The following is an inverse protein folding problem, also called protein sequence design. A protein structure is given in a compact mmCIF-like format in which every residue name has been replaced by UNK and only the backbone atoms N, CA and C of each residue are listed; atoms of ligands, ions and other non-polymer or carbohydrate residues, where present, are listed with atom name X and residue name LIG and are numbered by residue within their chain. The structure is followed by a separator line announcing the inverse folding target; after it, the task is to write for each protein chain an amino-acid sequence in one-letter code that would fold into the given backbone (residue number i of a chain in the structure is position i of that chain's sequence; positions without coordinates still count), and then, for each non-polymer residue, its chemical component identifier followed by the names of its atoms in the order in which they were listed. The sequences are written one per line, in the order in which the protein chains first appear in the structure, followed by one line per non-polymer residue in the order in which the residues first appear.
data_IF_985706224997
#
_entry.id   IF_985706224997
#
_cell.length_a   1.000
_cell.length_b   1.000
_cell.length_c   1.000
_cell.angle_alpha   90.00
_cell.angle_beta   90.00
_cell.angle_gamma   90.00
#
_symmetry.space_group_name_H-M   'P 1'
#
loop_
_entity.id
_entity.type
_entity.pdbx_description
1 polymer ?
#
# COMPACT_ATOMS: atom_id res chain seq x y z
N UNK A 1 19.36 13.61 -21.19
CA UNK A 1 19.68 12.34 -21.26
C UNK A 1 18.15 11.38 -21.79
N UNK A 2 18.53 10.94 -23.38
CA UNK A 2 17.24 9.89 -23.78
C UNK A 2 17.74 8.76 -23.25
N UNK A 3 17.18 8.44 -21.88
CA UNK A 3 16.79 7.04 -21.20
C UNK A 3 15.70 6.04 -21.89
N UNK A 4 15.54 5.08 -22.12
CA UNK A 4 15.17 3.90 -23.13
C UNK A 4 13.48 4.44 -22.36
N UNK A 5 12.65 5.18 -23.75
CA UNK A 5 11.31 5.19 -23.03
C UNK A 5 10.44 3.94 -22.93
N UNK A 6 10.10 3.48 -21.72
CA UNK A 6 9.23 2.77 -21.84
C UNK A 6 8.05 2.69 -22.56
N UNK A 7 7.95 1.67 -23.38
CA UNK A 7 6.62 1.60 -24.22
C UNK A 7 5.20 1.71 -23.54
N UNK A 8 4.65 2.44 -24.17
CA UNK A 8 3.17 2.85 -23.96
C UNK A 8 2.14 1.52 -23.34
N UNK A 9 2.65 0.31 -24.15
CA UNK A 9 1.77 -0.60 -24.16
C UNK A 9 1.72 -1.37 -22.60
N UNK A 10 3.74 -0.95 -22.08
CA UNK A 10 3.24 -1.65 -20.56
C UNK A 10 3.27 -0.78 -19.70
N UNK A 11 3.00 0.90 -19.92
CA UNK A 11 2.72 1.33 -19.11
C UNK A 11 1.09 1.37 -18.60
N UNK A 12 0.34 0.78 -19.99
CA UNK A 12 -1.31 0.75 -20.11
C UNK A 12 -1.88 -0.70 -19.58
N UNK A 13 -0.63 -1.68 -19.29
CA UNK A 13 -0.81 -3.10 -18.88
C UNK A 13 -0.55 -2.93 -17.55
N UNK A 14 0.29 -2.00 -16.82
CA UNK A 14 0.16 -1.60 -15.40
C UNK A 14 -1.06 -0.84 -14.90
N UNK A 15 -1.82 -1.02 -16.13
CA UNK A 15 -3.34 -0.47 -15.38
C UNK A 15 -4.20 -1.43 -14.88
N UNK A 16 -3.95 -2.76 -15.21
CA UNK A 16 -4.88 -3.88 -15.38
C UNK A 16 -4.28 -5.14 -14.98
N UNK A 17 -2.50 -4.69 -14.82
CA UNK A 17 -2.15 -5.86 -14.35
C UNK A 17 -1.15 -5.67 -13.21
N UNK A 18 -0.80 -6.47 -12.24
CA UNK A 18 -0.02 -6.29 -11.17
C UNK A 18 1.72 -6.39 -11.76
N UNK A 19 2.45 -5.55 -11.60
CA UNK A 19 3.76 -5.40 -12.52
C UNK A 19 4.42 -5.47 -11.38
N UNK A 20 5.80 -6.25 -11.54
CA UNK A 20 6.59 -6.72 -10.71
C UNK A 20 8.10 -6.57 -11.64
N UNK A 21 8.55 -5.37 -11.31
CA UNK A 21 9.75 -4.84 -11.41
C UNK A 21 11.22 -5.88 -11.24
N UNK A 22 11.97 -6.51 -12.12
CA UNK A 22 13.58 -7.13 -11.48
C UNK A 22 14.56 -6.63 -12.05
N UNK A 23 15.58 -6.03 -11.15
CA UNK A 23 16.39 -5.41 -11.10
C UNK A 23 17.46 -5.96 -10.65
N UNK A 24 18.77 -5.55 -11.43
CA UNK A 24 20.01 -5.80 -10.96
C UNK A 24 20.66 -5.29 -9.77
N UNK A 25 21.88 -5.91 -8.93
CA UNK A 25 22.12 -5.79 -7.67
C UNK A 25 23.00 -4.43 -7.52
N UNK A 26 22.90 -3.52 -8.53
CA UNK A 26 24.29 -2.77 -8.85
C UNK A 26 23.71 -0.98 -8.55
N UNK A 27 24.26 -0.18 -8.99
CA UNK A 27 23.50 1.19 -9.03
C UNK A 27 22.77 1.23 -10.45
N UNK A 28 23.18 0.71 -11.32
CA UNK A 28 22.53 1.09 -12.72
C UNK A 28 20.90 0.55 -12.06
N UNK A 29 20.68 -0.71 -11.90
CA UNK A 29 19.65 -1.09 -12.17
C UNK A 29 18.89 -0.51 -11.08
N UNK A 30 18.89 0.17 -9.53
CA UNK A 30 18.53 1.29 -8.72
C UNK A 30 17.77 2.21 -9.82
N UNK A 31 18.57 2.61 -10.71
CA UNK A 31 18.66 3.90 -11.48
C UNK A 31 17.41 3.71 -12.64
N UNK A 32 17.22 2.29 -13.40
CA UNK A 32 16.63 1.89 -14.08
C UNK A 32 14.74 1.90 -13.17
N UNK A 33 15.11 1.23 -11.97
CA UNK A 33 13.83 1.43 -11.44
C UNK A 33 13.10 2.32 -10.99
N UNK A 34 13.67 3.41 -10.87
CA UNK A 34 13.17 4.74 -10.61
C UNK A 34 12.53 5.28 -11.91
N UNK A 35 12.98 5.32 -13.05
CA UNK A 35 12.81 5.90 -14.47
C UNK A 35 11.60 4.98 -14.60
N UNK A 36 11.74 3.60 -14.62
CA UNK A 36 10.34 2.76 -14.94
C UNK A 36 9.09 2.86 -13.98
N UNK A 37 9.48 3.14 -12.77
CA UNK A 37 8.51 3.58 -12.01
C UNK A 37 7.89 4.76 -11.63
N UNK A 38 8.83 5.55 -12.62
CA UNK A 38 8.26 7.09 -12.83
C UNK A 38 7.08 7.04 -14.13
N UNK A 39 7.51 6.15 -14.86
CA UNK A 39 6.31 5.82 -16.32
C UNK A 39 5.65 4.76 -16.35
N UNK A 40 5.16 3.85 -14.97
CA UNK A 40 4.26 2.80 -15.47
C UNK A 40 4.38 2.83 -13.64
N UNK A 41 3.11 2.08 -13.48
CA UNK A 41 2.28 1.24 -11.88
C UNK A 41 3.11 0.14 -12.21
N UNK A 42 3.95 0.18 -11.56
CA UNK A 42 5.12 -1.07 -10.82
C UNK A 42 4.59 -1.25 -9.02
N UNK A 43 3.78 -2.43 -9.23
CA UNK A 43 3.54 -2.90 -7.72
C UNK A 43 5.05 -3.49 -6.81
N UNK A 44 5.70 -4.02 -7.49
CA UNK A 44 6.72 -4.66 -6.70
C UNK A 44 8.15 -4.77 -7.19
N UNK A 45 9.06 -4.46 -6.76
CA UNK A 45 10.63 -4.58 -6.72
C UNK A 45 10.91 -5.53 -6.44
N UNK A 46 11.45 -6.58 -7.34
CA UNK A 46 12.70 -7.84 -6.78
C UNK A 46 14.20 -7.22 -7.12
N UNK A 47 14.84 -7.27 -6.45
CA UNK A 47 16.76 -6.69 -6.66
C UNK A 47 17.71 -7.87 -6.51
N UNK A 48 18.11 -8.01 -7.50
CA UNK A 48 19.49 -9.29 -7.54
C UNK A 48 19.86 -8.92 -6.37
N UNK A 49 21.31 -9.84 -6.02
CA UNK A 49 21.89 -9.58 -4.60
C UNK A 49 23.09 -8.68 -5.55
N UNK A 50 23.52 -8.06 -3.84
CA UNK A 50 24.67 -7.11 -4.33
C UNK A 50 25.47 -7.54 -5.21
N UNK A 51 25.88 -6.49 -6.67
CA UNK A 51 26.72 -6.40 -7.53
C UNK A 51 26.63 -8.14 -8.45
N UNK A 52 25.38 -8.40 -8.37
CA UNK A 52 24.95 -9.37 -9.45
C UNK A 52 24.08 -8.83 -10.64
N UNK A 53 23.98 -9.46 -11.85
CA UNK A 53 23.17 -9.73 -12.90
C UNK A 53 22.25 -9.99 -12.30
N UNK A 54 21.00 -9.87 -13.14
CA UNK A 54 19.70 -10.62 -13.26
C UNK A 54 19.95 -12.03 -14.41
N UNK A 55 20.50 -11.63 -15.06
CA UNK A 55 20.74 -12.84 -16.23
C UNK A 55 22.01 -13.82 -15.47
N UNK A 56 22.83 -13.36 -14.21
CA UNK A 56 23.94 -14.27 -13.87
C UNK A 56 23.17 -15.08 -12.44
N UNK A 57 21.75 -14.93 -12.28
CA UNK A 57 21.21 -15.90 -11.42
C UNK A 57 21.09 -17.59 -11.44
N UNK A 58 21.10 -18.50 -10.55
CA UNK A 58 20.37 -19.53 -10.77
C UNK A 58 18.67 -19.53 -10.42
N UNK A 59 18.28 -20.67 -11.11
CA UNK A 59 16.92 -20.59 -10.84
C UNK A 59 16.75 -20.38 -9.52
N UNK A 60 17.06 -21.12 -8.55
CA UNK A 60 16.98 -20.86 -7.25
C UNK A 60 16.98 -19.47 -6.33
N UNK A 61 17.68 -18.68 -6.57
CA UNK A 61 18.37 -17.15 -6.43
C UNK A 61 17.22 -16.22 -7.13
N UNK A 62 16.45 -16.65 -8.44
CA UNK A 62 15.19 -15.98 -8.87
C UNK A 62 14.16 -16.03 -8.04
N UNK A 63 13.76 -17.19 -7.35
CA UNK A 63 12.85 -17.49 -7.08
C UNK A 63 13.35 -17.05 -5.85
N UNK A 64 13.98 -16.34 -4.69
CA UNK A 64 14.87 -16.45 -4.00
C UNK A 64 13.99 -14.60 -3.35
N UNK A 65 15.02 -14.31 -4.77
CA UNK A 65 14.70 -12.48 -5.32
C UNK A 65 13.34 -12.38 -5.13
N UNK A 66 12.64 -12.83 -6.11
CA UNK A 66 11.12 -12.58 -6.66
C UNK A 66 10.13 -13.44 -4.87
N UNK A 67 10.27 -13.87 -4.03
CA UNK A 67 9.95 -13.98 -2.99
C UNK A 67 10.06 -12.71 -2.00
N UNK A 68 11.24 -12.27 -1.87
CA UNK A 68 11.52 -10.72 -0.94
C UNK A 68 11.52 -9.50 -1.74
N UNK A 69 10.93 -9.89 -2.80
CA UNK A 69 10.23 -8.61 -3.32
C UNK A 69 9.87 -7.68 -2.46
N UNK A 70 9.78 -6.32 -2.67
CA UNK A 70 9.38 -5.33 -1.49
C UNK A 70 8.55 -4.32 -2.63
N UNK A 71 7.53 -3.87 -2.12
CA UNK A 71 6.56 -2.36 -2.78
C UNK A 71 7.80 -1.41 -3.19
N UNK A 72 7.52 -1.25 -4.32
CA UNK A 72 8.29 0.03 -4.93
C UNK A 72 8.15 0.86 -4.50
N UNK A 73 7.07 1.76 -4.14
CA UNK A 73 7.25 3.15 -2.83
C UNK A 73 8.31 2.34 -1.80
N UNK A 74 8.47 1.59 -0.87
CA UNK A 74 9.67 1.15 0.21
C UNK A 74 10.59 1.41 -0.76
N UNK A 75 10.93 0.61 -1.61
CA UNK A 75 12.04 0.92 -2.23
C UNK A 75 12.84 2.50 -2.80
N UNK A 76 11.97 3.31 -3.24
CA UNK A 76 12.06 4.26 -3.77
C UNK A 76 12.30 5.51 -2.59
N UNK A 77 12.06 5.16 -1.60
CA UNK A 77 11.65 5.68 -0.18
C UNK A 77 13.21 5.75 0.66
N UNK A 78 13.85 4.78 0.50
CA UNK A 78 15.18 4.19 1.41
C UNK A 78 16.44 5.04 0.31
N UNK A 79 16.23 5.81 -0.67
CA UNK A 79 17.83 5.96 -1.13
C UNK A 79 17.69 7.62 -1.09
N UNK A 80 17.25 8.27 0.10
CA UNK A 80 17.17 9.69 0.29
C UNK A 80 18.29 9.82 1.57
N UNK A 81 19.09 9.10 2.32
CA UNK A 81 20.10 9.27 3.30
C UNK A 81 21.37 9.63 2.92
N UNK A 82 21.29 10.85 2.63
CA UNK A 82 22.61 11.92 2.12
C UNK A 82 22.62 13.08 2.54
N UNK A 83 21.43 14.07 2.93
CA UNK A 83 20.96 15.39 3.53
C UNK A 83 20.33 15.32 4.57
N UNK A 84 20.62 15.25 6.00
CA UNK A 84 19.78 15.78 7.04
C UNK A 84 19.37 17.05 7.19
N UNK A 85 18.38 17.61 6.40
CA UNK A 85 18.09 18.96 6.70
C UNK A 85 16.50 18.07 7.17
N UNK A 86 15.94 18.70 8.24
CA UNK A 86 15.16 18.37 9.05
C UNK A 86 13.78 18.89 7.81
N UNK A 87 13.53 18.26 6.71
CA UNK A 87 12.45 18.64 5.77
C UNK A 87 10.93 17.93 6.52
N UNK A 88 10.80 18.60 7.03
CA UNK A 88 9.26 18.93 7.63
C UNK A 88 8.60 19.14 6.19
N UNK A 89 8.36 18.10 5.07
CA UNK A 89 7.54 18.14 4.21
C UNK A 89 7.60 16.88 3.36
N UNK A 90 6.29 16.25 3.63
CA UNK A 90 5.60 15.69 2.17
C UNK A 90 5.42 14.03 1.97
N UNK A 91 5.00 13.57 3.12
CA UNK A 91 3.50 13.52 2.63
C UNK A 91 2.90 14.33 1.50
N UNK A 92 4.18 14.10 0.42
CA UNK A 92 2.54 14.04 -0.48
C UNK A 92 2.35 12.44 -0.89
N UNK A 93 1.25 12.18 -0.57
CA UNK A 93 -0.25 12.50 -1.51
C UNK A 93 0.24 11.61 -2.83
N UNK A 94 0.68 10.12 -2.31
CA UNK A 94 -0.21 9.24 -3.12
C UNK A 94 -2.24 10.15 -2.46
N UNK A 95 -2.47 10.66 -2.86
CA UNK A 95 -3.83 10.61 -2.86
C UNK A 95 -3.95 9.17 -2.95
N UNK A 96 -4.54 8.91 -1.45
CA UNK A 96 -5.69 8.25 -1.77
C UNK A 96 -6.78 9.21 -2.15
N UNK A 97 -6.90 9.69 -2.94
CA UNK A 97 -8.40 10.74 -3.40
C UNK A 97 -9.66 10.09 -3.30
N UNK A 98 -9.17 10.25 -1.70
CA UNK A 98 -11.24 10.30 -1.58
C UNK A 98 -11.91 11.81 -1.92
N UNK A 99 -11.66 11.18 -3.69
CA UNK A 99 -12.32 12.48 -4.52
C UNK A 99 -13.89 12.31 -3.91
N UNK A 100 -14.76 13.53 -4.35
CA UNK A 100 -16.58 13.27 -3.69
C UNK A 100 -17.11 12.75 -4.21
N UNK A 101 -16.49 11.14 -4.68
CA UNK A 101 -17.01 10.03 -5.43
C UNK A 101 -17.15 8.78 -4.38
N UNK A 102 -15.82 9.28 -3.55
CA UNK A 102 -15.32 8.01 -2.75
C UNK A 102 -16.15 8.39 -1.56
N UNK A 103 -16.22 9.42 -0.59
CA UNK A 103 -16.45 9.67 0.22
C UNK A 103 -18.24 9.17 0.62
N UNK A 104 -19.00 9.19 -1.01
CA UNK A 104 -20.26 9.11 -0.92
C UNK A 104 -20.80 7.26 -0.50
N UNK A 105 -19.43 6.93 -1.48
CA UNK A 105 -19.33 5.19 -1.38
C UNK A 105 -19.12 5.00 0.04
N UNK A 106 -17.98 5.49 1.00
CA UNK A 106 -17.61 4.97 2.31
C UNK A 106 -18.83 5.39 3.18
N UNK A 107 -19.54 6.54 2.76
CA UNK A 107 -21.09 6.77 3.84
C UNK A 107 -21.96 5.74 3.18
N UNK A 108 -22.03 5.35 2.35
CA UNK A 108 -23.33 4.10 1.86
C UNK A 108 -22.84 2.89 2.40
N UNK A 109 -21.33 2.19 2.48
CA UNK A 109 -21.56 1.98 3.16
C UNK A 109 -21.49 1.33 5.10
N UNK A 110 -21.25 2.79 5.30
CA UNK A 110 -21.29 2.93 6.50
C UNK A 110 -22.94 2.84 7.11
N UNK A 111 -23.78 3.68 6.35
CA UNK A 111 -25.08 3.48 6.97
C UNK A 111 -25.29 2.01 6.37
N UNK A 112 -25.29 0.88 5.63
CA UNK A 112 -25.78 -0.27 5.27
C UNK A 112 -24.99 -1.19 6.42
N UNK A 113 -23.92 -0.95 7.21
CA UNK A 113 -23.60 -1.75 8.07
C UNK A 113 -24.34 -1.18 9.56
N UNK A 114 -24.75 -0.18 9.44
CA UNK A 114 -25.16 1.02 10.82
C UNK A 114 -25.95 -0.36 11.83
N UNK A 115 -25.70 -0.25 12.68
CA UNK A 115 -26.56 -1.49 13.65
C UNK A 115 -26.30 -2.59 13.60
N UNK A 116 -25.13 -3.33 12.93
CA UNK A 116 -24.66 -4.55 12.82
C UNK A 116 -23.99 -5.18 13.50
N UNK A 117 -22.93 -4.28 14.17
CA UNK A 117 -21.32 -4.94 14.89
C UNK A 117 -20.59 -5.06 13.97
N UNK A 118 -20.08 -4.86 12.31
CA UNK A 118 -19.50 -5.27 11.83
C UNK A 118 -18.60 -4.14 11.50
N UNK A 119 -17.05 -4.86 10.86
CA UNK A 119 -16.24 -3.87 10.18
C UNK A 119 -16.18 -4.34 8.97
N UNK A 120 -16.56 -3.55 7.57
CA UNK A 120 -15.88 -4.19 6.24
C UNK A 120 -14.55 -3.54 5.81
N UNK A 121 -13.77 -4.60 5.62
CA UNK A 121 -12.35 -4.30 5.22
C UNK A 121 -12.48 -4.15 3.79
N UNK A 122 -11.76 -2.75 3.47
CA UNK A 122 -11.51 -2.67 1.91
C UNK A 122 -9.92 -2.61 0.97
N UNK A 123 -9.87 -3.19 0.08
CA UNK A 123 -8.42 -3.33 -0.84
C UNK A 123 -8.22 -1.40 -0.98
N UNK A 124 -7.62 -0.84 -2.05
CA UNK A 124 -7.11 0.38 -2.67
C UNK A 124 -7.76 0.86 -3.53
N UNK A 125 -9.03 0.33 -3.89
CA UNK A 125 -9.62 0.25 -4.72
C UNK A 125 -11.26 0.10 -4.65
N UNK A 126 -11.22 0.07 -2.84
CA UNK A 126 -12.91 0.17 -2.12
C UNK A 126 -13.16 -0.49 -2.85
N UNK A 127 -13.26 -2.09 -2.78
CA UNK A 127 -13.97 -3.13 -3.25
C UNK A 127 -13.63 -4.16 -1.56
N UNK A 128 -14.45 -5.00 -1.63
CA UNK A 128 -14.74 -5.72 -0.15
C UNK A 128 -14.06 -6.70 -0.27
N UNK A 129 -12.81 -6.74 0.49
CA UNK A 129 -12.11 -8.05 1.17
C UNK A 129 -12.93 -8.84 1.73
N UNK A 130 -13.33 -8.70 2.90
CA UNK A 130 -14.18 -9.23 4.28
C UNK A 130 -14.67 -8.47 4.73
N UNK A 131 -15.99 -8.90 5.61
CA UNK A 131 -17.33 -8.02 6.45
C UNK A 131 -16.98 -9.39 8.12
N UNK A 132 -16.47 -8.30 9.04
CA UNK A 132 -16.12 -9.19 10.10
C UNK A 132 -16.63 -8.77 11.27
N UNK A 133 -17.25 -9.20 12.18
CA UNK A 133 -17.43 -8.74 14.00
C UNK A 133 -16.31 -7.57 14.23
N UNK A 134 -16.88 -6.55 14.63
CA UNK A 134 -15.82 -6.04 15.70
C UNK A 134 -15.07 -6.27 16.25
N UNK A 135 -15.65 -7.12 16.86
CA UNK A 135 -15.65 -7.94 18.38
C UNK A 135 -14.15 -8.74 18.04
N UNK A 136 -13.90 -9.22 17.06
CA UNK A 136 -12.63 -10.26 16.31
C UNK A 136 -12.22 -9.13 15.32
N UNK A 137 -12.21 -8.44 15.08
CA UNK A 137 -11.37 -7.48 14.19
C UNK A 137 -9.84 -7.29 14.64
N UNK A 138 -9.31 -6.78 15.67
CA UNK A 138 -8.29 -6.86 15.75
C UNK A 138 -7.25 -7.88 16.09
N UNK A 139 -7.57 -8.87 15.91
CA UNK A 139 -7.25 -10.38 15.98
C UNK A 139 -7.08 -11.18 14.72
N UNK A 140 -7.93 -10.67 14.39
CA UNK A 140 -8.03 -11.18 12.46
C UNK A 140 -7.56 -10.01 11.52
N UNK A 141 -7.01 -8.87 11.82
CA UNK A 141 -5.95 -7.59 11.00
C UNK A 141 -4.58 -8.36 11.11
N UNK A 142 -4.26 -8.71 12.24
CA UNK A 142 -2.95 -9.64 12.58
C UNK A 142 -3.17 -10.69 11.72
N UNK A 143 -4.01 -11.82 11.02
CA UNK A 143 -3.91 -12.96 10.32
C UNK A 143 -4.32 -12.73 9.09
N UNK A 144 -5.33 -12.18 8.99
CA UNK A 144 -5.34 -11.18 7.05
C UNK A 144 -4.02 -11.52 6.40
N UNK A 145 -3.96 -12.38 5.36
CA UNK A 145 -2.93 -12.46 4.11
C UNK A 145 -3.12 -11.00 3.31
N UNK A 146 -3.95 -10.72 2.62
CA UNK A 146 -4.36 -9.19 2.10
C UNK A 146 -4.64 -8.60 3.06
N UNK A 147 -3.53 -6.99 3.23
CA UNK A 147 -3.98 -6.30 4.03
C UNK A 147 -5.15 -5.10 4.09
N UNK A 148 -6.09 -4.71 4.50
CA UNK A 148 -6.99 -3.76 3.96
C UNK A 148 -6.54 -2.31 4.00
N UNK A 149 -6.62 -1.30 3.07
CA UNK A 149 -6.37 -0.20 3.04
C UNK A 149 -7.55 1.17 3.37
N UNK A 150 -8.70 0.47 3.96
CA UNK A 150 -9.49 1.06 4.06
C UNK A 150 -10.29 0.03 4.70
N UNK A 151 -10.95 0.79 6.61
CA UNK A 151 -11.77 -0.04 7.24
C UNK A 151 -12.83 0.40 7.64
N UNK A 152 -14.23 0.14 7.49
CA UNK A 152 -15.41 0.65 8.00
C UNK A 152 -16.07 0.18 8.95
N UNK A 153 -15.98 0.90 10.15
CA UNK A 153 -16.28 0.06 11.81
C UNK A 153 -17.86 0.31 11.97
N UNK A 154 -19.22 -0.21 12.00
CA UNK A 154 -20.34 0.07 12.58
C UNK A 154 -19.73 0.29 14.19
N UNK A 155 -19.90 1.26 14.80
CA UNK A 155 -19.54 2.07 16.10
C UNK A 155 -18.41 2.30 16.51
N UNK A 156 -17.69 2.22 17.75
CA UNK A 156 -16.41 2.88 17.67
C UNK A 156 -15.10 2.24 17.79
N UNK A 157 -13.90 2.52 17.15
CA UNK A 157 -12.81 2.09 16.63
C UNK A 157 -12.06 2.83 18.18
N UNK A 158 -11.72 1.03 18.49
CA UNK A 158 -10.95 1.18 19.56
C UNK A 158 -9.43 1.48 19.65
N UNK A 159 -8.83 1.67 20.85
CA UNK A 159 -7.38 1.68 20.83
C UNK A 159 -6.74 0.59 20.25
N UNK A 160 -6.69 -1.21 20.45
CA UNK A 160 -6.50 -1.97 19.74
C UNK A 160 -6.83 -2.22 18.98
N UNK A 161 -7.76 -1.74 18.15
CA UNK A 161 -8.72 -1.69 16.78
C UNK A 161 -7.28 -0.84 15.91
N UNK A 162 -7.58 0.21 16.64
CA UNK A 162 -6.42 1.46 15.70
C UNK A 162 -4.79 0.77 15.74
N UNK A 163 -4.51 0.32 16.65
CA UNK A 163 -3.10 0.03 16.69
C UNK A 163 -3.07 -1.42 15.54
N UNK A 164 -3.78 -2.09 15.56
CA UNK A 164 -3.48 -3.52 14.67
C UNK A 164 -4.45 -2.57 13.19
N UNK A 165 -5.13 -2.11 12.98
CA UNK A 165 -5.20 -1.74 11.71
C UNK A 165 -4.13 -1.09 11.15
N UNK A 166 -2.86 -0.54 12.01
CA UNK A 166 -1.68 0.85 11.97
C UNK A 166 -0.63 -0.57 11.50
N UNK A 167 -0.67 -1.23 11.97
CA UNK A 167 0.46 -2.75 11.96
C UNK A 167 -0.01 -3.22 10.65
N UNK A 168 -1.27 -3.42 10.35
CA UNK A 168 -1.77 -4.05 9.18
C UNK A 168 -1.50 -3.13 7.95
N UNK A 169 -0.89 -2.28 8.08
CA UNK A 169 -0.96 -0.89 6.90
C UNK A 169 -2.22 -0.56 6.39
N UNK A 170 -3.02 -0.10 7.55
CA UNK A 170 -4.53 0.22 6.80
C UNK A 170 -4.22 1.82 6.93
N UNK A 171 -4.92 2.58 6.09
CA UNK A 171 -4.42 3.69 5.84
C UNK A 171 -5.54 5.06 6.27
N UNK A 172 -7.10 4.19 6.24
CA UNK A 172 -8.07 5.21 6.45
C UNK A 172 -9.27 4.29 7.32
N UNK A 173 -9.80 4.53 8.63
CA UNK A 173 -10.60 4.30 9.40
C UNK A 173 -11.61 4.94 9.79
N UNK A 174 -12.98 4.52 8.67
CA UNK A 174 -14.59 5.20 9.11
C UNK A 174 -15.21 4.69 10.07
N UNK A 175 -15.60 5.35 11.36
CA UNK A 175 -15.69 4.80 12.40
C UNK A 175 -17.15 6.16 12.76
N UNK A 176 -18.05 5.70 13.78
CA UNK A 176 -18.84 7.15 13.97
C UNK A 176 -18.31 7.18 15.39
N UNK A 177 -17.17 6.94 16.28
CA UNK A 177 -16.57 7.76 17.30
C UNK A 177 -14.87 7.00 17.13
N UNK A 178 -14.06 7.49 17.85
CA UNK A 178 -12.45 6.92 18.27
C UNK A 178 -12.22 7.27 19.13
N UNK A 179 -11.72 6.12 19.71
CA UNK A 179 -11.04 6.10 21.20
C UNK A 179 -9.23 6.68 21.23
N UNK A 180 -9.35 7.30 20.35
CA UNK A 180 -7.86 8.09 20.12
C UNK A 180 -7.66 8.73 18.85
N UNK A 181 -7.44 9.55 18.93
CA UNK A 181 -6.68 10.17 17.72
C UNK A 181 -5.22 10.44 17.43
N UNK A 182 -4.71 9.69 18.33
CA UNK A 182 -3.15 9.77 18.13
C UNK A 182 -2.95 8.42 17.63
N UNK A 183 -2.41 8.42 16.29
CA UNK A 183 -2.10 7.07 15.37
C UNK A 183 -1.80 8.08 13.65
N UNK A 184 -1.10 7.15 13.26
CA UNK A 184 -0.48 7.63 11.27
C UNK A 184 -1.96 7.44 10.78
N UNK A 185 -2.69 7.07 11.26
CA UNK A 185 -3.96 6.35 9.65
C UNK A 185 -5.10 7.65 10.28
N UNK A 186 -6.19 8.04 9.07
CA UNK A 186 -6.55 8.79 8.70
C UNK A 186 -7.65 8.30 9.23
N UNK A 187 -8.53 9.05 10.07
CA UNK A 187 -9.74 8.49 11.18
C UNK A 187 -10.77 9.43 9.76
N UNK A 188 -12.00 9.28 9.72
CA UNK A 188 -13.04 9.82 9.16
C UNK A 188 -14.23 8.93 9.63
N UNK A 189 -14.99 10.47 10.86
CA UNK A 189 -16.09 10.38 11.12
C UNK A 189 -16.98 10.48 10.17
N UNK A 190 -18.16 9.56 9.97
CA UNK A 190 -19.41 9.43 8.78
C UNK A 190 -20.65 8.84 9.61
#
# INVERSE_FOLDING_TARGET
MNGTKLPDEIRELGKEKEITLFIDGDRGGKLIAQNVSDNANIKYIAVAPDGKEVEELAGKEILMALRKKIPAREFLSARNDGKREPIQTKIEQEHFQIDEINKDKLKKISTEIEGSEKAVLLDSSLNEIKSVSVKVLSGFLNRIREKPIVIVIDGTATKPIIISAEEAGCRVIVAKNFATTDTSIKLMSL
#
